data_IF_108688896185
#
_entry.id   IF_108688896185
#
_cell.length_a   1.000
_cell.length_b   1.000
_cell.length_c   1.000
_cell.angle_alpha   90.00
_cell.angle_beta   90.00
_cell.angle_gamma   90.00
#
_symmetry.space_group_name_H-M   'P 1'
#
loop_
_entity.id
_entity.type
_entity.pdbx_description
1 polymer ?
#
# COMPACT_ATOMS: atom_id res chain seq x y z
N UNK A 1 -18.75 8.98 23.87
CA UNK A 1 -18.89 7.34 22.88
C UNK A 1 -18.09 8.01 21.79
N UNK A 2 -16.87 7.88 20.95
CA UNK A 2 -16.53 8.09 19.62
C UNK A 2 -17.39 7.03 19.16
N UNK A 3 -18.81 7.43 18.16
CA UNK A 3 -19.23 6.79 17.29
C UNK A 3 -18.61 6.34 16.53
N UNK A 4 -19.14 5.20 16.10
CA UNK A 4 -17.99 4.08 15.39
C UNK A 4 -18.31 4.55 14.06
N UNK A 5 -19.09 5.50 13.24
CA UNK A 5 -19.35 6.43 12.27
C UNK A 5 -18.10 6.81 11.84
N UNK A 6 -17.84 6.79 10.85
CA UNK A 6 -16.64 7.54 10.18
C UNK A 6 -17.14 8.95 10.16
N UNK A 7 -15.62 10.00 10.52
CA UNK A 7 -15.97 11.49 10.64
C UNK A 7 -16.62 11.97 8.99
N UNK A 8 -16.50 11.70 7.97
CA UNK A 8 -16.96 11.90 6.62
C UNK A 8 -18.51 11.35 6.89
N UNK A 9 -19.10 10.54 7.64
CA UNK A 9 -20.76 9.88 7.64
C UNK A 9 -21.39 10.77 8.44
N UNK A 10 -20.84 11.94 9.01
CA UNK A 10 -21.74 12.87 9.54
C UNK A 10 -22.25 14.00 8.56
N UNK A 11 -23.26 14.46 9.06
CA UNK A 11 -24.04 15.33 7.92
C UNK A 11 -22.92 16.67 8.09
N UNK A 12 -22.40 16.99 6.78
CA UNK A 12 -21.29 18.12 6.88
C UNK A 12 -21.90 19.37 7.36
N UNK A 13 -21.75 20.73 8.59
CA UNK A 13 -22.10 21.70 8.98
C UNK A 13 -21.09 22.97 7.99
N UNK A 14 -19.76 22.62 7.61
CA UNK A 14 -18.71 23.31 7.52
C UNK A 14 -18.13 22.89 5.79
N UNK A 15 -18.06 24.05 5.10
CA UNK A 15 -17.53 24.16 3.66
C UNK A 15 -16.27 22.62 3.31
N UNK A 16 -15.80 22.95 4.08
CA UNK A 16 -14.35 21.94 4.03
C UNK A 16 -15.09 20.49 3.91
N UNK A 17 -15.57 20.22 4.93
CA UNK A 17 -16.40 18.49 5.13
C UNK A 17 -17.55 18.24 3.91
N UNK A 18 -18.44 19.63 3.66
CA UNK A 18 -18.90 19.09 2.36
C UNK A 18 -18.04 18.94 1.05
N UNK A 19 -16.65 19.59 0.84
CA UNK A 19 -16.34 19.59 -0.07
C UNK A 19 -15.16 18.09 -0.09
N UNK A 20 -15.22 17.88 1.14
CA UNK A 20 -14.75 16.20 1.28
C UNK A 20 -16.16 14.95 1.33
N UNK A 21 -16.82 15.25 1.48
CA UNK A 21 -17.85 14.37 1.39
C UNK A 21 -18.31 14.60 -0.16
N UNK A 22 -17.93 15.16 -0.89
CA UNK A 22 -18.27 15.31 -2.12
C UNK A 22 -17.01 14.90 -3.49
N UNK A 23 -16.15 14.93 -2.54
CA UNK A 23 -14.80 14.24 -3.59
C UNK A 23 -14.13 12.67 -2.55
N UNK A 24 -15.32 12.35 -1.93
CA UNK A 24 -15.45 11.00 -1.34
C UNK A 24 -15.48 10.18 -2.18
N UNK A 25 -14.31 9.74 -2.52
CA UNK A 25 -14.16 7.99 -3.61
C UNK A 25 -14.50 6.66 -2.63
N UNK A 26 -15.01 7.00 -1.91
CA UNK A 26 -15.43 5.42 -1.20
C UNK A 26 -17.12 5.06 -1.56
N UNK A 27 -17.61 5.93 -2.80
CA UNK A 27 -18.51 5.40 -3.27
C UNK A 27 -18.23 4.96 -5.22
N UNK A 28 -16.92 4.60 -5.40
CA UNK A 28 -16.49 4.85 -6.54
C UNK A 28 -15.57 3.05 -6.17
N UNK A 29 -15.39 2.39 -7.37
CA UNK A 29 -15.08 0.98 -7.22
C UNK A 29 -14.79 1.37 -8.98
N UNK A 30 -13.44 0.43 -8.76
CA UNK A 30 -12.56 0.57 -10.00
C UNK A 30 -12.93 -0.77 -10.71
N UNK A 31 -13.21 -0.43 -12.43
CA UNK A 31 -13.88 -1.29 -13.13
C UNK A 31 -12.46 -1.94 -14.00
N UNK A 32 -11.13 -1.97 -13.38
CA UNK A 32 -10.04 -2.13 -14.47
C UNK A 32 -9.29 -2.91 -13.54
N UNK A 33 -8.10 -3.49 -13.18
CA UNK A 33 -7.64 -4.73 -12.63
C UNK A 33 -6.29 -3.37 -11.44
N UNK A 34 -6.43 -3.62 -10.46
CA UNK A 34 -5.62 -2.75 -9.35
C UNK A 34 -4.36 -3.74 -8.92
N UNK A 35 -3.71 -2.78 -8.85
CA UNK A 35 -2.41 -3.18 -7.85
C UNK A 35 -2.21 -1.58 -6.52
N UNK A 36 -2.35 -2.38 -5.68
CA UNK A 36 -2.02 -1.81 -4.33
C UNK A 36 -0.97 -1.94 -4.03
N UNK A 37 0.42 -1.41 -3.53
CA UNK A 37 1.89 -2.03 -2.88
C UNK A 37 2.11 -0.77 -1.90
N UNK A 38 2.66 -1.89 -1.10
CA UNK A 38 3.29 -0.98 0.12
C UNK A 38 3.88 -1.73 0.85
N UNK A 39 4.40 -1.58 2.40
CA UNK A 39 4.73 -2.17 3.11
C UNK A 39 3.89 -1.97 4.64
N UNK A 40 4.00 -3.50 5.58
CA UNK A 40 3.07 -2.93 6.41
C UNK A 40 4.10 -2.33 7.84
N UNK A 41 5.44 -2.01 7.47
CA UNK A 41 5.93 -1.31 8.33
C UNK A 41 6.42 0.28 8.35
N UNK A 42 5.39 0.57 7.31
CA UNK A 42 6.11 2.30 6.38
C UNK A 42 5.56 3.03 7.47
N UNK A 43 6.70 3.94 8.16
CA UNK A 43 6.18 4.89 9.30
C UNK A 43 5.46 5.85 8.89
N UNK A 44 5.75 5.93 7.29
CA UNK A 44 4.54 7.67 6.89
C UNK A 44 3.47 7.27 6.18
N UNK A 45 2.91 6.39 5.57
CA UNK A 45 1.66 5.81 4.77
C UNK A 45 1.57 4.71 5.91
N UNK A 46 0.31 4.58 6.54
CA UNK A 46 0.10 3.22 7.28
C UNK A 46 -1.06 2.37 6.02
N UNK A 47 -0.31 1.29 5.97
CA UNK A 47 -0.68 0.29 5.43
C UNK A 47 -2.59 0.04 5.29
N UNK A 48 -2.45 -0.23 6.85
CA UNK A 48 -3.91 -0.50 6.98
C UNK A 48 -4.99 0.05 6.08
N UNK A 49 -4.72 1.49 5.39
CA UNK A 49 -5.34 2.30 4.55
C UNK A 49 -5.51 1.68 3.45
N UNK A 50 -4.15 0.75 2.88
CA UNK A 50 -4.47 0.14 1.85
C UNK A 50 -5.30 -1.02 1.73
N UNK A 51 -4.96 -1.52 3.09
CA UNK A 51 -6.01 -2.70 3.67
C UNK A 51 -7.25 -2.84 3.73
N UNK A 52 -7.48 -1.53 4.13
CA UNK A 52 -9.25 -0.73 4.35
C UNK A 52 -9.73 -0.76 2.67
N UNK A 53 -9.24 0.17 1.94
CA UNK A 53 -9.56 0.61 0.42
C UNK A 53 -9.74 -0.96 -0.36
N UNK A 54 -8.87 -1.66 -0.13
CA UNK A 54 -9.13 -3.11 -0.65
C UNK A 54 -10.20 -3.88 -0.31
N UNK A 55 -10.56 -4.07 1.61
CA UNK A 55 -11.88 -4.73 1.90
C UNK A 55 -13.14 -4.03 1.42
N UNK A 56 -13.42 -2.48 1.28
CA UNK A 56 -13.54 -1.66 0.78
C UNK A 56 -14.12 -2.29 -1.03
N UNK A 57 -13.43 -2.37 -1.48
CA UNK A 57 -13.67 -2.56 -3.01
C UNK A 57 -14.12 -4.09 -3.26
N UNK A 58 -13.18 -5.09 -2.37
CA UNK A 58 -14.39 -6.24 -2.66
C UNK A 58 -15.23 -6.55 -1.73
N UNK A 59 -16.15 -5.48 -1.25
CA UNK A 59 -16.97 -5.70 -0.32
C UNK A 59 -18.19 -4.97 -1.13
N UNK A 60 -17.58 -4.16 -2.61
CA UNK A 60 -18.82 -3.27 -3.13
C UNK A 60 -18.52 -4.30 -4.35
N UNK A 61 -18.33 -5.57 -4.39
CA UNK A 61 -18.29 -5.96 -5.21
C UNK A 61 -17.19 -6.64 -6.72
N UNK A 62 -16.02 -5.94 -6.25
CA UNK A 62 -14.70 -5.77 -7.38
C UNK A 62 -14.16 -7.52 -7.12
N UNK A 63 -13.96 -7.91 -8.61
CA UNK A 63 -13.57 -9.65 -8.32
C UNK A 63 -12.27 -9.49 -7.68
N UNK A 64 -11.96 -10.62 -6.77
CA UNK A 64 -10.89 -10.77 -6.49
C UNK A 64 -9.33 -11.34 -7.35
N UNK A 65 -9.90 -11.64 -8.35
CA UNK A 65 -8.68 -11.50 -9.54
C UNK A 65 -8.47 -10.33 -9.83
N UNK A 66 -9.19 -9.22 -9.85
CA UNK A 66 -9.03 -7.94 -10.47
C UNK A 66 -8.16 -6.90 -9.47
N UNK A 67 -8.15 -7.55 -8.29
CA UNK A 67 -7.66 -6.77 -7.35
C UNK A 67 -6.37 -7.62 -6.66
N UNK A 68 -4.67 -6.76 -6.49
CA UNK A 68 -3.93 -7.37 -6.59
C UNK A 68 -3.26 -6.20 -5.41
N UNK A 69 -3.34 -7.24 -3.64
CA UNK A 69 -2.50 -5.97 -2.83
C UNK A 69 -0.97 -6.74 -2.11
N UNK A 70 0.32 -6.01 -2.59
CA UNK A 70 1.34 -6.38 -2.22
C UNK A 70 1.93 -5.68 -0.94
N UNK A 71 2.01 -6.55 -0.49
CA UNK A 71 2.54 -6.31 1.42
C UNK A 71 3.91 -6.35 0.94
N UNK A 72 5.16 -5.79 0.97
CA UNK A 72 6.75 -5.80 1.22
C UNK A 72 6.94 -6.41 2.12
N UNK A 73 6.23 -6.49 3.34
CA UNK A 73 6.78 -7.13 4.67
C UNK A 73 6.40 -8.57 4.75
N UNK A 74 5.78 -9.12 3.82
CA UNK A 74 5.05 -10.18 3.77
C UNK A 74 6.09 -11.49 3.26
N UNK A 75 6.72 -12.03 3.81
CA UNK A 75 7.85 -12.67 3.86
C UNK A 75 7.01 -14.73 3.68
N UNK A 76 6.38 -14.55 3.65
CA UNK A 76 5.29 -15.79 4.02
C UNK A 76 4.42 -16.33 2.66
N UNK A 77 3.94 -15.22 2.11
CA UNK A 77 3.47 -15.28 0.51
C UNK A 77 4.31 -15.97 -0.45
N UNK A 78 3.83 -17.30 -1.04
CA UNK A 78 4.41 -17.41 -2.36
C UNK A 78 3.69 -16.96 -3.72
N UNK A 79 4.40 -16.15 -4.50
CA UNK A 79 3.53 -15.40 -5.39
C UNK A 79 4.32 -14.74 -6.89
N UNK A 80 4.09 -14.28 -7.63
CA UNK A 80 4.84 -13.44 -8.73
C UNK A 80 5.01 -12.00 -7.68
N UNK A 81 5.25 -12.32 -6.74
CA UNK A 81 5.93 -10.55 -6.14
C UNK A 81 6.90 -10.65 -5.24
N UNK A 82 7.13 -12.44 -5.15
CA UNK A 82 7.76 -12.86 -3.79
C UNK A 82 9.63 -12.49 -4.02
N UNK A 83 9.65 -11.81 -5.56
CA UNK A 83 11.14 -11.34 -5.68
C UNK A 83 11.55 -9.88 -5.24
N UNK A 84 10.08 -8.97 -5.42
CA UNK A 84 9.90 -7.61 -4.75
C UNK A 84 10.19 -8.00 -3.53
N UNK A 85 9.52 -8.66 -2.65
CA UNK A 85 9.44 -8.67 -1.86
C UNK A 85 11.05 -8.89 -0.66
N UNK A 86 11.77 -10.01 -1.50
CA UNK A 86 12.89 -11.01 -1.23
C UNK A 86 13.53 -9.15 -1.23
N UNK A 87 13.53 -8.42 -2.68
CA UNK A 87 14.44 -7.36 -2.60
C UNK A 87 14.51 -6.16 -2.03
N UNK A 88 13.21 -6.12 -1.61
CA UNK A 88 13.04 -5.04 -0.32
C UNK A 88 13.45 -5.43 1.23
N UNK A 89 13.33 -6.46 1.50
CA UNK A 89 13.90 -7.20 2.69
C UNK A 89 15.42 -6.86 2.58
N UNK A 90 16.39 -7.65 1.31
CA UNK A 90 17.96 -7.86 1.16
C UNK A 90 18.02 -5.37 1.29
N UNK A 91 17.43 -4.77 0.55
CA UNK A 91 17.48 -3.32 0.58
C UNK A 91 17.66 -3.07 2.11
N UNK A 92 16.52 -3.43 2.55
CA UNK A 92 16.80 -2.74 4.10
C UNK A 92 17.70 -3.11 5.24
N UNK A 93 18.05 -4.92 4.39
CA UNK A 93 19.29 -5.34 5.53
C UNK A 93 20.57 -4.53 5.02
N UNK A 94 21.19 -4.14 3.57
CA UNK A 94 21.98 -3.56 3.48
C UNK A 94 22.04 -1.76 3.93
N UNK A 95 20.92 -1.27 3.60
CA UNK A 95 21.03 -0.23 4.21
C UNK A 95 21.32 -0.13 5.76
N UNK A 96 21.23 -0.90 6.75
CA UNK A 96 21.49 -1.08 8.15
C UNK A 96 23.07 -1.19 8.34
N UNK A 97 23.10 -2.31 7.00
CA UNK A 97 24.70 -2.65 7.27
C UNK A 97 25.81 -1.47 7.03
N UNK A 98 24.92 -0.53 6.34
CA UNK A 98 26.27 0.47 5.55
C UNK A 98 26.26 1.68 6.52
N UNK A 99 25.14 1.79 7.41
CA UNK A 99 24.75 2.74 7.94
C UNK A 99 25.90 2.33 9.26
N UNK A 100 26.73 3.75 9.49
CA UNK A 100 27.71 3.39 10.78
C UNK A 100 27.14 3.75 12.28
N UNK A 101 27.43 3.27 13.19
CA UNK A 101 26.81 3.69 14.32
C UNK A 101 25.91 2.53 15.29
N UNK A 102 25.53 3.04 16.63
CA UNK A 102 24.67 2.06 16.96
C UNK A 102 23.47 0.83 15.77
N UNK A 103 22.98 -0.21 16.75
CA UNK A 103 21.22 -0.61 16.13
C UNK A 103 20.57 0.19 16.16
N UNK A 104 20.08 1.11 16.92
CA UNK A 104 19.46 2.57 16.87
C UNK A 104 19.77 3.30 15.82
N UNK A 105 20.98 3.14 15.41
CA UNK A 105 21.27 4.33 14.75
C UNK A 105 20.56 4.07 13.04
N UNK A 106 21.01 2.61 12.91
CA UNK A 106 20.85 1.60 11.68
C UNK A 106 19.67 1.41 11.26
N UNK A 107 18.60 1.21 12.70
CA UNK A 107 16.96 0.94 12.51
C UNK A 107 16.29 2.30 12.02
N UNK A 108 16.86 3.48 13.17
CA UNK A 108 16.60 4.97 12.30
C UNK A 108 16.58 5.19 10.81
N UNK A 109 17.75 4.74 9.93
CA UNK A 109 18.49 5.16 8.93
C UNK A 109 17.06 4.41 7.67
N UNK A 110 16.35 3.40 8.50
CA UNK A 110 15.80 2.16 7.16
C UNK A 110 14.58 2.59 7.46
N UNK A 111 13.91 3.61 8.96
CA UNK A 111 12.85 4.42 8.86
C UNK A 111 12.90 5.36 8.37
N UNK A 112 13.54 6.17 8.15
CA UNK A 112 13.95 8.00 7.18
C UNK A 112 14.04 7.51 5.84
N UNK A 113 14.52 6.42 5.55
CA UNK A 113 14.66 6.04 4.09
C UNK A 113 13.79 4.96 3.22
N UNK A 114 12.63 4.69 4.44
CA UNK A 114 11.64 3.42 3.99
C UNK A 114 10.60 3.70 3.10
N UNK A 115 9.60 5.15 3.05
CA UNK A 115 8.84 5.35 2.36
C UNK A 115 9.10 5.94 1.34
N UNK A 116 10.44 6.83 0.81
CA UNK A 116 10.66 7.96 -0.43
C UNK A 116 11.74 6.82 -1.16
N UNK A 117 12.60 6.24 -0.33
CA UNK A 117 13.76 5.38 -1.18
C UNK A 117 13.64 3.69 -0.96
N UNK A 118 13.69 3.10 0.24
CA UNK A 118 13.23 2.06 0.20
C UNK A 118 12.21 1.03 -0.97
N UNK A 119 10.97 1.71 -0.10
CA UNK A 119 9.70 1.21 -0.96
C UNK A 119 9.15 1.39 -2.34
N UNK A 120 9.65 2.50 -2.84
CA UNK A 120 9.34 2.86 -4.46
C UNK A 120 9.71 1.92 -5.32
N UNK A 121 11.16 1.47 -5.28
CA UNK A 121 11.69 0.89 -6.61
C UNK A 121 11.07 -0.48 -6.57
N UNK A 122 10.70 -1.26 -5.54
CA UNK A 122 9.94 -2.81 -5.46
C UNK A 122 8.68 -2.67 -5.86
N UNK A 123 8.02 -1.55 -5.64
CA UNK A 123 6.48 -1.18 -5.87
C UNK A 123 6.34 -1.24 -7.36
N UNK A 124 7.17 -0.14 -7.69
CA UNK A 124 7.30 0.14 -9.40
C UNK A 124 7.91 -1.12 -9.86
N UNK A 125 8.51 -2.17 -9.58
CA UNK A 125 8.96 -3.25 -10.36
C UNK A 125 7.70 -4.43 -10.07
N UNK A 126 7.07 -4.46 -9.01
CA UNK A 126 5.04 -4.86 -8.97
C UNK A 126 4.39 -4.42 -9.66
N UNK A 127 4.62 -3.24 -9.62
CA UNK A 127 3.48 -2.69 -10.90
C UNK A 127 3.52 -3.10 -12.37
N UNK A 128 4.60 -2.91 -12.43
CA UNK A 128 5.61 -3.33 -13.66
C UNK A 128 4.82 -4.51 -14.38
N UNK A 129 5.47 -5.60 -13.44
CA UNK A 129 4.74 -7.03 -13.33
C UNK A 129 3.60 -7.34 -14.00
N UNK A 130 2.60 -6.69 -12.99
CA UNK A 130 1.11 -6.91 -13.03
C UNK A 130 0.55 -6.14 -14.45
N UNK A 131 1.38 -5.06 -14.89
CA UNK A 131 0.44 -4.37 -16.37
C UNK A 131 0.95 -4.81 -17.25
N UNK A 132 1.79 -5.90 -17.18
CA UNK A 132 2.54 -6.95 -18.73
C UNK A 132 1.40 -7.82 -18.28
N UNK A 133 1.13 -8.49 -16.84
CA UNK A 133 0.31 -9.97 -16.96
C UNK A 133 -1.31 -9.36 -17.48
N UNK A 134 -1.91 -7.87 -17.12
CA UNK A 134 -2.74 -7.92 -17.78
C UNK A 134 -2.67 -7.55 -19.49
N UNK A 135 -1.66 -6.75 -19.81
CA UNK A 135 -1.88 -6.51 -21.16
C UNK A 135 -2.03 -8.00 -21.95
N UNK A 136 -0.96 -9.17 -21.62
CA UNK A 136 -0.78 -10.62 -21.57
C UNK A 136 -2.12 -11.25 -22.00
N UNK A 137 -2.84 -11.05 -20.34
CA UNK A 137 -4.64 -11.70 -20.76
C UNK A 137 -5.76 -10.39 -21.20
N UNK A 138 -5.55 -9.94 -22.40
CA UNK A 138 -6.13 -8.91 -23.05
C UNK A 138 -6.66 -7.77 -23.23
N UNK A 139 -6.12 -7.20 -22.07
CA UNK A 139 -6.47 -5.68 -21.21
C UNK A 139 -7.52 -5.59 -20.49
#
# INVERSE_FOLDING_TARGET
SLSSASPLDCSPSTGFRKAARANDLRNWVPTRPVLMCGGANDPTVNFLSTRATAGYFRAKGMPAAALTVVDLEDSGTTDAYSAARAGFAQAKSTLAQNTPGSASDKAQAVTLAYHGTLAPPFCLASARGFFQGVLAAGG
#
